data_IF_932958784469
#
_entry.id   IF_932958784469
#
_cell.length_a   1.000
_cell.length_b   1.000
_cell.length_c   1.000
_cell.angle_alpha   90.00
_cell.angle_beta   90.00
_cell.angle_gamma   90.00
#
_symmetry.space_group_name_H-M   'P 1'
#
loop_
_entity.id
_entity.type
_entity.pdbx_description
1 polymer ?
#
# COMPACT_ATOMS: atom_id res chain seq x y z
N UNK A 1 67.28 11.91 -26.15
CA UNK A 1 66.32 12.96 -26.51
C UNK A 1 64.99 12.31 -26.37
N UNK A 2 64.65 12.95 -24.99
CA UNK A 2 62.89 12.36 -24.94
C UNK A 2 61.89 12.62 -25.52
N UNK A 3 61.22 12.77 -26.89
CA UNK A 3 60.22 13.04 -27.44
C UNK A 3 58.60 13.39 -26.50
N UNK A 4 58.30 14.25 -25.19
CA UNK A 4 57.25 14.74 -25.35
C UNK A 4 56.05 14.54 -26.17
N UNK A 5 55.42 13.70 -26.47
CA UNK A 5 53.89 13.90 -26.70
C UNK A 5 52.88 14.69 -26.23
N UNK A 6 51.84 14.85 -27.29
CA UNK A 6 50.90 16.42 -26.98
C UNK A 6 49.86 15.78 -26.16
N UNK A 7 50.63 16.25 -24.77
CA UNK A 7 49.63 15.59 -23.83
C UNK A 7 48.76 16.49 -23.20
N UNK A 8 48.42 17.59 -24.27
CA UNK A 8 47.33 18.93 -24.19
C UNK A 8 45.90 18.33 -24.46
N UNK A 9 45.95 17.41 -25.23
CA UNK A 9 44.64 16.65 -25.61
C UNK A 9 43.87 15.67 -24.55
N UNK A 10 44.90 14.56 -24.12
CA UNK A 10 44.00 14.03 -23.23
C UNK A 10 44.03 14.20 -22.27
N UNK A 11 44.81 15.58 -21.14
CA UNK A 11 44.39 16.00 -19.88
C UNK A 11 42.82 16.87 -20.27
N UNK A 12 42.97 17.74 -21.00
CA UNK A 12 41.61 18.32 -21.72
C UNK A 12 40.41 17.33 -21.51
N UNK A 13 40.65 15.72 -21.95
CA UNK A 13 39.48 15.02 -21.91
C UNK A 13 38.95 14.71 -20.41
N UNK A 14 40.34 14.41 -19.69
CA UNK A 14 40.01 13.93 -18.68
C UNK A 14 39.46 15.00 -17.74
N UNK A 15 39.63 16.04 -17.92
CA UNK A 15 38.99 16.64 -17.28
C UNK A 15 37.46 17.70 -17.34
N UNK A 16 36.90 17.14 -18.59
CA UNK A 16 35.66 16.78 -18.98
C UNK A 16 35.13 15.72 -18.36
N UNK A 17 35.97 14.51 -18.12
CA UNK A 17 35.25 13.36 -17.66
C UNK A 17 34.84 13.48 -16.24
N UNK A 18 36.05 14.34 -15.60
CA UNK A 18 36.11 14.56 -14.23
C UNK A 18 35.18 15.39 -13.84
N UNK A 19 34.40 16.42 -14.51
CA UNK A 19 33.19 17.77 -15.03
C UNK A 19 32.12 16.50 -14.25
N UNK A 20 32.21 16.32 -15.80
CA UNK A 20 30.49 15.06 -16.51
C UNK A 20 30.46 14.60 -14.89
N UNK A 21 31.70 13.44 -14.10
CA UNK A 21 31.20 12.87 -13.12
C UNK A 21 30.88 13.61 -12.19
N UNK A 22 31.66 14.63 -11.40
CA UNK A 22 30.96 15.33 -10.14
C UNK A 22 29.73 16.04 -10.73
N UNK A 23 29.21 16.37 -12.02
CA UNK A 23 27.45 17.14 -12.20
C UNK A 23 27.16 16.11 -12.36
N UNK A 24 27.36 14.78 -12.77
CA UNK A 24 26.18 13.75 -12.73
C UNK A 24 25.90 13.46 -10.64
N UNK A 25 27.04 13.13 -10.19
CA UNK A 25 27.32 12.84 -8.82
C UNK A 25 26.22 13.39 -7.95
N UNK A 26 25.93 15.40 -8.24
CA UNK A 26 25.70 15.99 -7.51
C UNK A 26 24.01 16.08 -7.76
N UNK A 27 23.74 15.65 -8.90
CA UNK A 27 22.14 15.63 -9.37
C UNK A 27 22.08 14.34 -8.97
N UNK A 28 22.71 12.94 -8.85
CA UNK A 28 22.30 12.22 -7.78
C UNK A 28 21.73 12.01 -6.90
N UNK A 29 22.42 12.75 -5.88
CA UNK A 29 22.55 13.52 -4.79
C UNK A 29 21.33 14.27 -4.27
N UNK A 30 20.97 15.05 -5.29
CA UNK A 30 19.75 16.01 -5.35
C UNK A 30 18.51 14.95 -5.94
N UNK A 31 18.53 13.98 -6.29
CA UNK A 31 17.35 12.92 -6.86
C UNK A 31 17.62 12.47 -5.17
N UNK A 32 18.58 11.56 -4.92
CA UNK A 32 18.20 10.79 -3.74
C UNK A 32 17.46 11.31 -2.73
N UNK A 33 17.88 12.73 -2.05
CA UNK A 33 17.06 13.72 -1.21
C UNK A 33 15.91 14.29 -1.74
N UNK A 34 15.51 14.25 -2.34
CA UNK A 34 13.79 14.56 -3.51
C UNK A 34 13.39 13.13 -2.91
N UNK A 35 13.11 11.88 -3.17
CA UNK A 35 12.89 10.80 -2.74
C UNK A 35 12.61 10.63 -1.64
N UNK A 36 13.78 10.22 -0.47
CA UNK A 36 13.63 10.33 0.63
C UNK A 36 12.27 11.33 0.94
N UNK A 37 12.81 12.92 0.99
CA UNK A 37 11.72 13.48 1.25
C UNK A 37 10.25 13.73 0.75
N UNK A 38 10.43 13.48 -0.35
CA UNK A 38 8.68 12.47 -0.71
C UNK A 38 8.73 10.96 -0.18
N UNK A 39 9.29 10.36 0.16
CA UNK A 39 8.48 8.60 1.01
C UNK A 39 8.31 9.34 2.55
N UNK A 40 9.14 10.39 2.80
CA UNK A 40 8.83 10.94 4.06
C UNK A 40 7.19 11.54 4.40
N UNK A 41 7.31 12.47 3.52
CA UNK A 41 5.50 13.00 3.56
C UNK A 41 4.72 12.21 2.97
N UNK A 42 5.27 11.33 2.26
CA UNK A 42 3.92 10.18 1.71
C UNK A 42 3.67 9.14 3.23
N UNK A 43 4.67 8.94 3.73
CA UNK A 43 4.44 8.30 5.40
C UNK A 43 3.90 9.21 6.51
N UNK A 44 4.43 10.06 6.41
CA UNK A 44 3.51 11.50 7.56
C UNK A 44 1.84 12.05 6.96
N UNK A 45 1.59 11.89 5.91
CA UNK A 45 0.33 12.10 5.43
C UNK A 45 -0.38 10.74 5.42
N UNK A 46 -0.33 9.32 5.18
CA UNK A 46 -0.78 8.17 5.20
C UNK A 46 -0.97 7.80 6.80
N UNK A 47 -0.23 7.97 8.06
CA UNK A 47 -0.69 8.42 9.19
C UNK A 47 -1.57 8.91 9.59
N UNK A 48 -1.35 10.48 9.14
CA UNK A 48 -2.54 11.37 9.82
C UNK A 48 -3.84 10.91 9.17
N UNK A 49 -3.89 10.61 7.71
CA UNK A 49 -5.36 9.74 7.38
C UNK A 49 -5.50 8.96 7.52
N UNK A 50 -4.98 8.20 8.38
CA UNK A 50 -5.32 6.64 8.96
C UNK A 50 -5.87 6.79 10.38
N UNK A 51 -5.23 8.20 11.26
CA UNK A 51 -5.93 8.72 12.41
C UNK A 51 -6.91 9.57 12.36
N UNK A 52 -7.17 9.91 11.34
CA UNK A 52 -8.73 11.01 10.74
C UNK A 52 -9.79 9.87 10.19
N UNK A 53 -9.18 8.38 10.22
CA UNK A 53 -10.23 7.78 9.85
C UNK A 53 -10.70 7.23 11.00
N UNK A 54 -10.00 6.92 12.01
CA UNK A 54 -10.42 6.28 12.98
C UNK A 54 -11.12 6.87 13.81
N UNK A 55 -10.61 8.67 13.86
CA UNK A 55 -11.87 9.36 14.82
C UNK A 55 -12.97 9.38 13.49
N UNK A 56 -13.17 9.80 12.80
CA UNK A 56 -14.39 9.55 11.79
C UNK A 56 -15.00 7.97 12.12
N UNK A 57 -14.90 7.44 12.53
CA UNK A 57 -15.41 5.87 12.38
C UNK A 57 -16.03 5.75 14.27
N UNK A 58 -15.25 6.12 15.36
CA UNK A 58 -15.46 6.41 16.13
C UNK A 58 -16.73 7.29 16.27
N UNK A 59 -16.89 8.65 15.94
CA UNK A 59 -17.99 9.65 15.72
C UNK A 59 -19.03 9.07 14.75
N UNK A 60 -18.92 8.10 14.12
CA UNK A 60 -19.61 7.38 13.46
C UNK A 60 -20.57 6.48 14.13
N UNK A 61 -19.92 5.16 14.90
CA UNK A 61 -19.88 4.50 16.04
C UNK A 61 -21.06 5.30 17.33
N UNK A 62 -20.22 5.98 18.02
CA UNK A 62 -21.49 6.84 18.94
C UNK A 62 -23.00 7.34 18.17
N UNK A 63 -22.27 8.09 17.06
CA UNK A 63 -23.76 8.57 16.12
C UNK A 63 -25.19 6.91 16.02
N UNK A 64 -24.19 6.24 15.92
CA UNK A 64 -25.28 4.94 15.92
C UNK A 64 -25.71 4.14 16.98
N UNK A 65 -24.73 4.71 17.96
CA UNK A 65 -25.71 4.15 19.57
C UNK A 65 -26.51 5.02 20.08
N UNK A 66 -26.79 6.67 19.53
CA UNK A 66 -27.28 7.59 19.54
C UNK A 66 -28.95 7.72 18.86
N UNK A 67 -28.75 7.16 17.52
CA UNK A 67 -29.87 6.65 16.97
C UNK A 67 -30.84 5.75 17.31
N UNK A 68 -31.75 6.38 17.21
CA UNK A 68 -32.97 5.53 17.90
C UNK A 68 -33.19 4.04 16.77
N UNK A 69 -33.78 3.31 17.54
CA UNK A 69 -33.81 1.99 17.07
C UNK A 69 -34.82 2.37 16.05
N UNK A 70 -35.88 2.71 15.65
CA UNK A 70 -36.45 3.31 14.64
C UNK A 70 -35.73 3.80 13.63
N UNK A 71 -34.96 4.91 13.94
CA UNK A 71 -33.66 5.30 12.32
C UNK A 71 -33.08 4.38 11.96
N UNK A 72 -32.25 3.32 13.11
CA UNK A 72 -31.72 2.30 13.05
C UNK A 72 -32.57 0.93 12.00
N UNK A 73 -33.75 0.71 12.53
CA UNK A 73 -34.21 -0.32 11.56
C UNK A 73 -34.81 0.42 10.17
N UNK A 74 -34.92 1.78 10.53
CA UNK A 74 -35.08 2.42 8.83
C UNK A 74 -33.63 2.28 8.07
N UNK A 75 -33.02 2.50 8.35
CA UNK A 75 -31.50 2.40 7.66
C UNK A 75 -30.95 0.79 7.08
N UNK A 76 -31.51 -0.08 8.39
CA UNK A 76 -31.64 -1.53 7.53
C UNK A 76 -32.05 -1.81 6.90
N UNK A 77 -33.38 -1.30 6.40
CA UNK A 77 -34.29 -1.36 5.54
C UNK A 77 -34.10 -0.14 4.41
N UNK A 78 -33.28 0.58 4.52
CA UNK A 78 -33.21 1.09 2.80
C UNK A 78 -32.52 0.10 1.90
N UNK A 79 -33.26 -0.32 0.82
CA UNK A 79 -32.61 -0.71 -0.03
C UNK A 79 -31.09 -0.73 -0.53
N UNK A 80 -30.75 -1.28 -0.62
CA UNK A 80 -29.03 -0.66 -1.04
C UNK A 80 -29.73 -0.40 -3.05
N UNK A 81 -28.95 0.19 -2.76
CA UNK A 81 -28.87 0.84 -4.80
C UNK A 81 -28.47 -0.85 -5.64
N UNK A 82 -29.69 -0.45 -6.94
CA UNK A 82 -29.45 -1.80 -7.59
C UNK A 82 -28.13 -1.86 -7.60
N UNK A 83 -27.18 -1.74 -8.65
CA UNK A 83 -25.86 -1.71 -8.47
C UNK A 83 -25.11 -2.35 -7.25
N UNK A 84 -25.07 -1.30 -6.10
CA UNK A 84 -24.66 -2.04 -5.04
C UNK A 84 -25.06 -3.75 -4.57
N UNK A 85 -26.20 -4.09 -4.80
CA UNK A 85 -26.46 -5.48 -5.19
C UNK A 85 -26.14 -6.27 -6.03
N UNK A 86 -25.56 -5.70 -6.86
CA UNK A 86 -24.79 -6.51 -8.00
C UNK A 86 -23.50 -6.90 -7.97
N UNK A 87 -23.15 -5.88 -7.20
CA UNK A 87 -22.02 -5.99 -6.96
C UNK A 87 -21.27 -6.97 -5.63
N UNK A 88 -22.29 -6.81 -4.80
CA UNK A 88 -21.81 -7.47 -3.30
C UNK A 88 -22.15 -9.27 -4.20
N UNK A 89 -23.59 -9.03 -4.81
CA UNK A 89 -23.72 -10.59 -5.65
C UNK A 89 -22.09 -11.35 -6.30
N UNK A 90 -21.63 -10.35 -7.23
CA UNK A 90 -20.63 -10.55 -7.92
C UNK A 90 -19.02 -10.78 -7.22
N UNK A 91 -18.90 -10.29 -6.18
CA UNK A 91 -18.07 -10.20 -4.60
C UNK A 91 -18.25 -11.14 -3.95
N UNK A 92 -19.56 -11.93 -4.48
CA UNK A 92 -19.30 -12.56 -2.75
C UNK A 92 -18.37 -13.92 -2.44
N UNK A 93 -17.70 -14.03 -1.37
CA UNK A 93 -16.54 -14.93 -1.36
C UNK A 93 -16.80 -16.45 -1.88
N UNK A 94 -17.97 -16.32 -1.61
CA UNK A 94 -19.04 -18.13 -0.84
C UNK A 94 -19.02 -18.56 -2.49
N UNK A 95 -19.02 -17.87 -3.70
CA UNK A 95 -18.78 -18.02 -4.63
C UNK A 95 -18.21 -18.61 -5.66
N UNK A 96 -16.97 -18.08 -4.91
CA UNK A 96 -15.23 -18.13 -5.55
C UNK A 96 -15.33 -20.13 -5.47
N UNK A 97 -15.40 -20.74 -6.64
CA UNK A 97 -15.21 -22.42 -6.78
C UNK A 97 -13.60 -22.30 -6.11
N UNK A 98 -13.69 -23.07 -4.90
CA UNK A 98 -12.20 -23.61 -4.51
C UNK A 98 -11.68 -25.25 -5.00
N UNK A 99 -10.67 -25.42 -6.02
CA UNK A 99 -10.45 -26.61 -6.25
C UNK A 99 -10.35 -27.74 -4.83
N UNK A 100 -10.89 -28.94 -5.26
CA UNK A 100 -10.66 -30.21 -4.65
C UNK A 100 -9.52 -30.56 -3.63
N UNK A 101 -8.43 -30.07 -4.86
CA UNK A 101 -6.96 -30.00 -4.25
C UNK A 101 -6.20 -29.05 -3.63
N UNK A 102 -6.91 -28.52 -3.07
CA UNK A 102 -6.15 -27.22 -2.31
C UNK A 102 -5.87 -27.53 -1.08
N UNK A 103 -4.90 -27.75 -1.19
CA UNK A 103 -4.28 -27.99 0.11
C UNK A 103 -3.90 -26.79 1.57
N UNK A 104 -3.92 -25.97 1.33
CA UNK A 104 -3.81 -24.45 1.96
C UNK A 104 -5.37 -24.24 2.91
N UNK A 105 -5.26 -23.56 3.95
CA UNK A 105 -6.16 -22.95 4.76
C UNK A 105 -7.35 -22.60 4.28
N UNK A 106 -8.71 -22.47 4.17
CA UNK A 106 -10.26 -22.80 3.39
C UNK A 106 -10.84 -21.74 4.62
N UNK A 107 -10.92 -20.17 4.13
CA UNK A 107 -11.51 -19.80 5.02
C UNK A 107 -13.27 -19.11 4.48
N UNK A 108 -13.79 -19.35 5.65
CA UNK A 108 -15.41 -19.25 5.34
C UNK A 108 -15.87 -18.32 6.61
N UNK A 109 -16.62 -17.62 6.11
CA UNK A 109 -17.16 -16.22 6.73
C UNK A 109 -18.13 -16.66 7.95
N UNK A 110 -18.42 -16.07 9.34
CA UNK A 110 -17.57 -15.45 9.76
C UNK A 110 -16.47 -15.52 10.26
N UNK A 111 -15.08 -14.84 9.58
CA UNK A 111 -13.49 -15.47 10.33
C UNK A 111 -13.85 -15.24 11.76
N UNK A 112 -13.26 -16.76 12.16
CA UNK A 112 -13.40 -16.45 14.16
C UNK A 112 -11.91 -16.62 14.77
N UNK A 113 -11.70 -16.34 15.76
CA UNK A 113 -10.25 -16.26 16.02
C UNK A 113 -9.78 -17.71 16.04
N UNK A 114 -10.04 -18.67 15.77
CA UNK A 114 -9.85 -19.95 15.40
C UNK A 114 -9.29 -20.43 14.06
N UNK A 115 -10.16 -19.80 13.03
CA UNK A 115 -10.07 -19.92 11.52
C UNK A 115 -8.83 -18.60 11.41
N UNK A 116 -8.36 -17.20 12.48
CA UNK A 116 -7.60 -16.81 12.82
C UNK A 116 -6.20 -17.72 12.94
N UNK A 117 -5.85 -18.48 13.82
CA UNK A 117 -5.12 -19.08 14.63
C UNK A 117 -4.44 -20.42 13.37
N UNK A 118 -5.84 -20.55 12.90
CA UNK A 118 -5.54 -22.12 11.63
C UNK A 118 -4.49 -21.15 10.43
N UNK A 119 -5.03 -19.83 10.38
CA UNK A 119 -4.03 -19.51 9.20
C UNK A 119 -3.29 -18.97 9.51
N UNK A 120 -2.62 -18.51 10.72
CA UNK A 120 -0.96 -18.37 11.11
C UNK A 120 -0.55 -19.36 10.57
N UNK A 121 -0.86 -20.95 11.39
CA UNK A 121 -0.03 -21.62 11.59
C UNK A 121 0.10 -22.06 10.36
N UNK A 122 -0.80 -22.17 9.08
CA UNK A 122 -0.85 -22.57 8.06
C UNK A 122 0.32 -21.82 7.37
N UNK A 123 0.33 -20.46 7.38
CA UNK A 123 1.65 -19.28 6.72
C UNK A 123 2.92 -19.83 7.63
N UNK A 124 3.07 -20.18 8.34
CA UNK A 124 4.19 -20.81 9.81
C UNK A 124 5.18 -21.70 9.00
N UNK A 125 3.81 -22.62 8.77
CA UNK A 125 4.30 -24.16 8.13
C UNK A 125 4.43 -24.55 6.61
N UNK A 126 4.13 -22.94 6.14
CA UNK A 126 4.47 -22.63 4.07
C UNK A 126 3.80 -23.39 3.46
N UNK A 127 2.49 -23.72 4.07
CA UNK A 127 1.04 -24.60 3.51
C UNK A 127 0.64 -23.02 2.61
#
# INVERSE_FOLDING_TARGET
MITRLPTLSADKSALKIQSAFRNHQARLKLKNQAVWQLHEKLEYSSEQTQAKLKDMFEKLLKASDSLSPSVAKLLKKARLPVEERELLRSTNPDSIPVQANYGGPRVEGPITRQTFVDLIEAFQHGQ
#
